data_IF_063907124956
#
_entry.id   IF_063907124956
#
_cell.length_a   1.000
_cell.length_b   1.000
_cell.length_c   1.000
_cell.angle_alpha   90.00
_cell.angle_beta   90.00
_cell.angle_gamma   90.00
#
_symmetry.space_group_name_H-M   'P 1'
#
loop_
_entity.id
_entity.type
_entity.pdbx_description
1 polymer ?
#
# COMPACT_ATOMS: atom_id res chain seq x y z
N UNK A 1 17.14 -67.34 -7.73
CA UNK A 1 16.60 -66.21 -6.66
C UNK A 1 17.12 -64.78 -7.31
N UNK A 2 15.35 -64.45 -7.66
CA UNK A 2 15.06 -63.43 -8.09
C UNK A 2 14.93 -62.16 -7.18
N UNK A 3 15.77 -61.21 -6.85
CA UNK A 3 15.11 -59.69 -5.73
C UNK A 3 14.40 -59.24 -6.87
N UNK A 4 13.16 -59.13 -6.62
CA UNK A 4 12.16 -57.80 -6.96
C UNK A 4 13.03 -56.35 -5.77
N UNK A 5 13.37 -55.49 -6.72
CA UNK A 5 13.48 -54.06 -6.37
C UNK A 5 12.22 -53.22 -6.03
N UNK A 6 11.81 -53.19 -5.03
CA UNK A 6 10.10 -52.24 -5.01
C UNK A 6 11.05 -50.92 -4.92
N UNK A 7 10.63 -50.04 -5.89
CA UNK A 7 10.94 -48.87 -6.48
C UNK A 7 9.46 -48.22 -5.35
N UNK A 8 9.73 -47.58 -4.10
CA UNK A 8 9.16 -47.09 -3.75
C UNK A 8 9.11 -45.46 -4.40
N UNK A 9 8.29 -44.91 -5.02
CA UNK A 9 8.57 -43.66 -5.83
C UNK A 9 7.83 -42.68 -4.62
N UNK A 10 8.17 -41.67 -3.75
CA UNK A 10 7.96 -41.17 -2.91
C UNK A 10 7.27 -39.79 -3.86
N UNK A 11 6.00 -40.26 -3.96
CA UNK A 11 5.62 -38.83 -4.25
C UNK A 11 5.97 -37.13 -3.45
N UNK A 12 6.20 -36.18 -3.75
CA UNK A 12 6.55 -34.98 -3.15
C UNK A 12 5.53 -34.64 -3.78
N UNK A 13 4.64 -34.34 -3.36
CA UNK A 13 3.21 -33.56 -2.83
C UNK A 13 3.94 -31.91 -2.86
N UNK A 14 3.63 -31.09 -3.27
CA UNK A 14 3.99 -29.59 -3.71
C UNK A 14 3.50 -29.31 -2.75
N UNK A 15 3.18 -28.69 -1.56
CA UNK A 15 1.73 -27.93 -0.91
C UNK A 15 2.20 -26.73 -1.64
N UNK A 16 0.69 -26.29 -1.78
CA UNK A 16 0.79 -24.48 -2.42
C UNK A 16 1.71 -23.90 -0.64
N UNK A 17 2.69 -23.12 -1.24
CA UNK A 17 2.64 -21.79 -0.52
C UNK A 17 1.45 -20.88 -0.72
N UNK A 18 0.88 -20.68 0.35
CA UNK A 18 -0.12 -19.86 1.07
C UNK A 18 0.62 -18.14 0.53
N UNK A 19 0.32 -17.77 -0.49
CA UNK A 19 0.95 -16.61 -1.12
C UNK A 19 -0.13 -15.67 0.15
N UNK A 20 0.20 -14.59 0.44
CA UNK A 20 -0.62 -12.97 0.91
C UNK A 20 -1.43 -12.77 -0.18
N UNK A 21 -2.85 -12.56 -0.40
CA UNK A 21 -3.78 -11.79 -0.53
C UNK A 21 -4.13 -10.53 -0.38
N UNK A 22 -3.63 -9.74 -0.79
CA UNK A 22 -3.78 -7.98 -0.06
C UNK A 22 -5.48 -7.86 -0.84
N UNK A 23 -6.19 -8.66 -1.12
CA UNK A 23 -7.71 -8.08 -1.55
C UNK A 23 -8.52 -8.78 -0.04
N UNK A 24 -7.39 -9.69 0.72
CA UNK A 24 -8.70 -10.62 1.24
C UNK A 24 -8.08 -10.88 2.61
N UNK A 25 -6.60 -10.75 2.84
CA UNK A 25 -5.72 -11.13 4.00
C UNK A 25 -5.91 -9.87 4.91
N UNK A 26 -5.67 -10.21 6.23
CA UNK A 26 -5.38 -8.91 7.38
C UNK A 26 -3.86 -9.02 7.33
N UNK A 27 -3.23 -8.45 8.12
CA UNK A 27 -1.54 -8.37 8.65
C UNK A 27 -0.56 -8.15 7.90
N UNK A 28 -1.07 -7.56 6.59
CA UNK A 28 0.33 -7.78 5.68
C UNK A 28 1.04 -6.41 5.99
N UNK A 29 2.61 -6.87 5.51
CA UNK A 29 3.33 -6.06 5.34
C UNK A 29 3.89 -4.84 4.02
N UNK A 30 3.58 -4.39 4.07
CA UNK A 30 4.09 -3.24 2.63
C UNK A 30 5.48 -2.61 2.88
N UNK A 31 5.85 -2.29 1.95
CA UNK A 31 6.95 -1.41 2.09
C UNK A 31 7.60 -0.90 0.42
N UNK A 32 7.72 0.16 0.89
CA UNK A 32 8.42 0.90 -0.25
C UNK A 32 10.20 0.48 -0.95
N UNK A 33 10.63 0.69 -2.00
CA UNK A 33 12.15 0.54 -2.30
C UNK A 33 12.58 0.98 -3.27
N UNK A 34 13.67 1.44 -3.40
CA UNK A 34 14.10 2.03 -4.22
C UNK A 34 14.46 3.43 -4.21
N UNK A 35 14.69 3.59 -3.04
CA UNK A 35 14.78 5.57 -2.79
C UNK A 35 15.73 5.70 -1.62
N UNK A 36 16.16 4.39 -1.00
CA UNK A 36 17.63 5.03 -0.14
C UNK A 36 17.44 5.64 1.00
N UNK A 37 16.44 5.65 1.54
CA UNK A 37 16.34 6.61 2.63
C UNK A 37 17.28 5.93 4.15
N UNK A 38 17.55 4.47 3.82
CA UNK A 38 18.68 4.40 5.12
C UNK A 38 20.21 5.04 5.23
N UNK A 39 20.33 5.98 4.15
CA UNK A 39 21.11 6.55 3.86
C UNK A 39 20.98 8.07 4.83
N UNK A 40 19.63 8.43 4.96
CA UNK A 40 19.46 9.90 6.27
C UNK A 40 19.58 9.08 7.41
N UNK A 41 19.79 8.07 7.50
CA UNK A 41 19.91 7.37 9.38
C UNK A 41 21.26 7.24 9.73
N UNK A 42 22.42 7.21 8.20
CA UNK A 42 23.62 6.33 9.00
C UNK A 42 24.62 7.61 8.32
N UNK A 43 25.60 8.04 8.81
CA UNK A 43 26.94 8.55 8.62
C UNK A 43 27.58 8.18 7.83
N UNK A 44 27.57 6.67 7.85
CA UNK A 44 28.81 6.17 7.29
C UNK A 44 27.69 5.44 5.61
N UNK A 45 26.75 6.30 4.93
CA UNK A 45 26.53 6.21 3.85
C UNK A 45 26.33 4.46 3.08
N UNK A 46 25.58 3.79 4.58
CA UNK A 46 25.05 2.40 4.64
C UNK A 46 23.83 2.54 3.46
N UNK A 47 23.63 1.66 2.84
CA UNK A 47 23.28 1.95 1.52
C UNK A 47 21.58 0.85 1.27
N UNK A 48 20.46 0.85 0.79
CA UNK A 48 19.34 -0.34 0.74
C UNK A 48 19.97 -1.12 0.03
N UNK A 49 19.43 -2.59 0.17
CA UNK A 49 19.94 -4.09 -0.28
C UNK A 49 19.27 -4.19 -1.38
N UNK A 50 19.73 -5.24 -2.12
CA UNK A 50 19.34 -5.28 -3.39
C UNK A 50 17.57 -6.11 -3.14
N UNK A 51 16.88 -5.86 -3.95
CA UNK A 51 15.33 -6.68 -3.94
C UNK A 51 15.29 -7.84 -3.09
N UNK A 52 15.75 -8.70 -3.86
CA UNK A 52 16.00 -9.89 -3.39
C UNK A 52 16.48 -10.33 -1.68
N UNK A 53 17.08 -9.76 -1.10
CA UNK A 53 17.71 -9.99 -0.09
C UNK A 53 16.76 -9.03 1.01
N UNK A 54 15.80 -8.14 0.83
CA UNK A 54 14.19 -8.46 1.47
C UNK A 54 13.22 -9.32 1.51
N UNK A 55 13.21 -10.08 0.07
CA UNK A 55 12.12 -11.51 -0.35
C UNK A 55 13.03 -12.47 0.14
N UNK A 56 14.06 -12.20 0.54
CA UNK A 56 15.06 -13.76 1.45
C UNK A 56 14.91 -13.50 2.75
N UNK A 57 14.78 -12.62 3.79
CA UNK A 57 14.53 -12.19 4.98
C UNK A 57 13.64 -13.47 5.25
N UNK A 58 13.70 -13.98 6.76
CA UNK A 58 12.60 -14.77 7.11
C UNK A 58 11.18 -14.27 7.67
N UNK A 59 11.80 -12.98 7.31
CA UNK A 59 10.01 -11.52 7.93
C UNK A 59 10.01 -11.21 7.08
N UNK A 60 10.31 -12.02 5.52
CA UNK A 60 9.68 -10.64 4.35
C UNK A 60 8.73 -9.84 4.36
N UNK A 61 8.78 -8.93 3.35
CA UNK A 61 7.40 -8.20 3.43
C UNK A 61 6.65 -9.38 2.06
N UNK A 62 4.92 -9.24 2.50
CA UNK A 62 4.08 -9.36 2.08
C UNK A 62 4.06 -8.80 0.22
N UNK A 63 3.96 -7.35 0.39
CA UNK A 63 4.20 -6.12 -0.55
C UNK A 63 5.41 -5.43 -0.83
N UNK A 64 5.60 -5.08 -2.14
CA UNK A 64 6.83 -4.28 -2.03
C UNK A 64 6.54 -3.12 -3.30
N UNK A 65 6.62 -1.91 -3.11
CA UNK A 65 6.47 -0.78 -3.97
C UNK A 65 7.83 -0.74 -4.71
N UNK A 66 7.79 -0.30 -6.04
CA UNK A 66 9.18 -0.12 -6.59
C UNK A 66 8.69 1.02 -6.78
N UNK A 67 9.73 2.43 -6.10
CA UNK A 67 9.30 3.46 -5.71
C UNK A 67 10.90 4.22 -6.92
N UNK A 68 10.71 5.26 -7.83
CA UNK A 68 8.95 5.69 -7.91
C UNK A 68 9.26 5.77 -9.95
N UNK A 69 7.67 5.32 -10.74
CA UNK A 69 7.66 5.86 -11.82
C UNK A 69 7.53 7.64 -11.83
N UNK A 70 8.31 8.10 -11.93
CA UNK A 70 7.92 9.70 -11.52
C UNK A 70 8.27 10.78 -12.81
N UNK A 71 8.22 10.29 -14.20
CA UNK A 71 7.55 10.97 -15.02
C UNK A 71 7.07 10.41 -16.10
N UNK A 72 5.62 10.32 -16.43
CA UNK A 72 4.55 9.82 -16.90
C UNK A 72 4.43 10.29 -17.95
N UNK A 73 4.50 10.83 -19.22
CA UNK A 73 4.06 11.82 -20.16
C UNK A 73 5.83 11.67 -21.21
N UNK A 74 5.04 12.28 -22.39
CA UNK A 74 6.38 12.08 -23.38
C UNK A 74 7.82 11.06 -23.15
N UNK A 75 8.43 11.25 -22.33
CA UNK A 75 9.67 10.39 -22.17
C UNK A 75 9.48 9.74 -20.64
N UNK A 76 8.76 8.26 -20.74
CA UNK A 76 8.63 8.01 -19.29
C UNK A 76 10.06 7.58 -18.29
N UNK A 77 9.91 8.09 -17.21
CA UNK A 77 10.99 7.22 -16.45
C UNK A 77 10.70 7.43 -14.90
N UNK A 78 11.52 5.91 -14.78
CA UNK A 78 11.57 6.13 -13.58
C UNK A 78 12.95 5.95 -12.77
N UNK A 79 12.72 6.28 -11.29
CA UNK A 79 13.94 6.33 -10.52
C UNK A 79 13.86 5.29 -9.34
N UNK A 80 15.12 4.58 -9.13
CA UNK A 80 15.35 3.23 -8.30
C UNK A 80 16.67 3.63 -7.91
N UNK A 81 16.76 5.07 -7.24
CA UNK A 81 18.41 5.56 -6.92
C UNK A 81 19.70 4.37 -7.52
N UNK A 82 20.27 3.88 -6.66
CA UNK A 82 21.50 3.19 -7.37
C UNK A 82 21.41 1.98 -7.51
N UNK A 83 19.75 1.59 -8.01
CA UNK A 83 20.00 -0.40 -8.17
C UNK A 83 19.62 0.17 -9.60
N UNK A 84 19.47 1.16 -10.59
CA UNK A 84 19.25 1.16 -12.33
C UNK A 84 19.77 2.25 -12.06
N UNK A 85 21.40 2.37 -12.88
CA UNK A 85 21.99 3.60 -13.53
C UNK A 85 21.99 3.53 -14.77
N UNK A 86 21.64 2.73 -15.43
CA UNK A 86 21.86 2.92 -16.78
C UNK A 86 20.96 3.12 -18.03
N UNK A 87 20.47 3.57 -19.48
CA UNK A 87 19.64 4.03 -19.87
C UNK A 87 19.82 3.03 -21.42
N UNK A 88 18.48 2.76 -21.34
CA UNK A 88 18.00 2.31 -22.93
C UNK A 88 18.72 3.87 -24.25
N UNK A 89 19.10 3.01 -25.59
CA UNK A 89 20.23 3.60 -25.92
C UNK A 89 18.99 4.84 -26.92
N UNK A 90 19.19 6.03 -26.57
CA UNK A 90 18.58 7.20 -27.22
C UNK A 90 17.04 7.36 -26.67
N UNK A 91 17.03 6.64 -25.10
CA UNK A 91 15.67 7.10 -24.16
C UNK A 91 16.06 7.56 -22.95
N UNK A 92 15.62 8.64 -22.14
CA UNK A 92 15.46 8.59 -20.68
C UNK A 92 14.97 7.56 -19.79
N UNK A 93 14.47 6.31 -20.57
CA UNK A 93 13.95 5.29 -19.86
C UNK A 93 15.15 4.44 -19.27
N UNK A 94 15.86 4.15 -17.93
CA UNK A 94 16.30 3.11 -17.02
C UNK A 94 16.37 2.04 -18.00
N UNK A 95 17.36 1.28 -18.00
CA UNK A 95 17.22 -0.15 -18.56
C UNK A 95 17.85 -0.90 -17.42
N UNK A 96 16.73 -1.56 -16.66
CA UNK A 96 16.96 -2.21 -15.54
C UNK A 96 16.51 -3.45 -15.01
N UNK A 97 16.77 -4.28 -16.42
CA UNK A 97 16.42 -5.54 -16.80
C UNK A 97 17.15 -7.00 -16.34
N UNK A 98 18.16 -6.06 -15.52
CA UNK A 98 19.18 -7.03 -14.54
C UNK A 98 18.16 -7.08 -12.73
N UNK A 99 17.31 -6.43 -13.12
CA UNK A 99 16.28 -6.72 -11.48
C UNK A 99 14.81 -7.97 -11.64
N UNK A 100 15.05 -7.83 -13.44
CA UNK A 100 14.11 -9.18 -14.05
C UNK A 100 14.35 -10.63 -12.63
N UNK A 101 14.93 -11.07 -12.79
CA UNK A 101 15.34 -12.36 -11.72
C UNK A 101 15.08 -11.89 -10.39
N UNK A 102 15.03 -10.56 -10.04
CA UNK A 102 14.86 -10.90 -8.44
C UNK A 102 13.63 -10.68 -8.60
N UNK A 103 12.98 -9.72 -9.39
CA UNK A 103 11.30 -9.15 -9.22
C UNK A 103 10.69 -10.75 -9.08
N UNK A 104 11.21 -11.85 -9.89
CA UNK A 104 10.84 -12.95 -10.45
C UNK A 104 10.58 -14.07 -9.21
N UNK A 105 11.94 -13.85 -8.47
CA UNK A 105 12.29 -14.52 -7.59
C UNK A 105 11.07 -14.36 -6.16
N UNK A 106 11.09 -12.98 -5.82
CA UNK A 106 10.64 -12.37 -5.06
C UNK A 106 8.66 -12.84 -5.27
N UNK A 107 8.27 -12.76 -6.53
CA UNK A 107 7.08 -13.52 -6.72
C UNK A 107 6.88 -14.59 -7.08
N UNK A 108 7.88 -15.69 -6.95
CA UNK A 108 8.00 -17.16 -6.61
C UNK A 108 7.67 -17.76 -5.03
N UNK A 109 7.66 -16.45 -4.21
CA UNK A 109 7.67 -16.89 -2.70
C UNK A 109 6.42 -16.07 -2.14
N UNK A 110 5.57 -15.67 -3.38
CA UNK A 110 4.28 -14.99 -3.13
C UNK A 110 4.43 -13.58 -2.36
N UNK A 111 5.20 -12.64 -2.43
CA UNK A 111 5.18 -11.82 -2.49
C UNK A 111 4.96 -11.13 -4.05
N UNK A 112 4.03 -9.48 -3.53
CA UNK A 112 3.57 -8.49 -4.58
C UNK A 112 4.34 -7.47 -4.49
N UNK A 113 5.00 -7.72 -6.01
CA UNK A 113 5.69 -6.59 -6.70
C UNK A 113 4.71 -5.47 -7.50
N UNK A 114 4.68 -4.39 -6.68
CA UNK A 114 3.96 -3.40 -7.74
C UNK A 114 5.06 -1.96 -8.27
N UNK A 115 4.45 -1.75 -9.21
CA UNK A 115 5.23 -0.05 -9.68
C UNK A 115 4.41 1.12 -8.80
N UNK A 116 5.39 1.57 -8.45
CA UNK A 116 4.85 2.75 -7.22
C UNK A 116 4.60 4.03 -8.53
N UNK A 117 3.90 4.78 -8.48
CA UNK A 117 3.47 5.87 -9.44
C UNK A 117 3.45 6.95 -8.81
N UNK A 118 4.32 8.14 -8.91
CA UNK A 118 4.15 9.32 -8.38
C UNK A 118 5.49 9.94 -7.53
N UNK A 119 5.27 9.99 -6.41
CA UNK A 119 6.41 10.77 -4.99
C UNK A 119 6.05 11.53 -5.49
N UNK A 120 6.93 12.31 -4.26
CA UNK A 120 7.33 14.01 -3.74
C UNK A 120 7.79 14.72 -4.77
N UNK A 121 8.64 14.14 -5.79
CA UNK A 121 9.77 14.72 -6.86
C UNK A 121 9.27 13.73 -8.13
N UNK A 122 8.55 14.64 -9.14
CA UNK A 122 8.55 14.60 -10.55
C UNK A 122 8.28 15.11 -11.55
N UNK A 123 7.50 14.80 -12.71
CA UNK A 123 6.62 15.27 -13.69
C UNK A 123 5.88 15.00 -13.89
N UNK A 124 4.72 14.30 -13.03
CA UNK A 124 3.61 13.70 -13.35
C UNK A 124 2.34 14.40 -13.50
N UNK A 125 1.18 14.32 -14.34
CA UNK A 125 -0.12 14.40 -14.23
C UNK A 125 -0.49 13.72 -15.47
N UNK A 126 -2.21 13.95 -14.98
CA UNK A 126 -2.93 13.36 -16.43
C UNK A 126 -4.10 14.36 -16.60
N UNK A 127 -4.15 14.32 -17.60
CA UNK A 127 -4.76 15.67 -17.38
C UNK A 127 -6.18 16.05 -18.38
N UNK A 128 -6.39 14.92 -18.60
CA UNK A 128 -8.09 13.98 -19.05
C UNK A 128 -8.45 12.78 -19.23
N UNK A 129 -9.62 12.07 -19.45
CA UNK A 129 -10.00 10.71 -19.48
C UNK A 129 -9.16 9.98 -20.79
N UNK A 130 -9.08 10.85 -21.56
CA UNK A 130 -8.41 10.48 -23.29
C UNK A 130 -7.10 9.81 -22.78
N UNK A 131 -6.75 10.66 -22.35
CA UNK A 131 -5.08 10.68 -21.60
C UNK A 131 -4.74 9.66 -21.08
N UNK A 132 -5.73 9.64 -20.10
CA UNK A 132 -5.87 8.32 -18.91
C UNK A 132 -5.69 6.89 -19.40
N UNK A 133 -7.04 7.07 -20.26
CA UNK A 133 -7.13 5.68 -21.27
C UNK A 133 -5.10 5.55 -21.84
N UNK A 134 -5.30 5.86 -22.86
CA UNK A 134 -4.07 6.45 -23.26
C UNK A 134 -2.97 5.39 -22.22
N UNK A 135 -2.55 6.15 -21.04
CA UNK A 135 -1.60 5.83 -19.93
C UNK A 135 -2.01 4.90 -19.91
N UNK A 136 -3.13 4.37 -19.28
CA UNK A 136 -3.79 2.67 -19.02
C UNK A 136 -3.41 1.69 -19.78
N UNK A 137 -3.08 1.62 -20.77
CA UNK A 137 -2.72 1.25 -21.63
C UNK A 137 -0.66 1.08 -22.34
N UNK A 138 -0.50 1.96 -21.80
CA UNK A 138 1.00 2.39 -22.40
C UNK A 138 1.57 1.46 -20.72
N UNK A 139 0.90 1.84 -19.68
CA UNK A 139 1.54 1.23 -18.23
C UNK A 139 1.26 -0.22 -18.57
N UNK A 140 0.30 -1.08 -18.94
CA UNK A 140 -0.41 -2.24 -19.05
C UNK A 140 1.24 -2.90 -20.19
N UNK A 141 1.29 -2.32 -21.04
CA UNK A 141 2.66 -2.95 -22.46
C UNK A 141 4.08 -2.16 -21.54
N UNK A 142 4.10 -1.79 -20.49
CA UNK A 142 5.69 -1.75 -20.40
C UNK A 142 6.04 -2.06 -19.12
N UNK A 143 4.63 -2.61 -18.10
CA UNK A 143 5.20 -2.81 -16.88
C UNK A 143 4.72 -4.31 -16.59
N UNK A 144 2.99 -4.24 -17.62
CA UNK A 144 2.72 -5.52 -16.91
C UNK A 144 2.13 -6.74 -17.93
N UNK A 145 1.02 -7.52 -18.13
CA UNK A 145 1.52 -7.99 -19.05
C UNK A 145 1.06 -8.13 -20.93
N UNK A 146 1.20 -6.60 -21.03
CA UNK A 146 1.13 -6.34 -22.34
C UNK A 146 2.66 -6.32 -23.46
N UNK A 147 2.48 -7.40 -24.72
CA UNK A 147 3.16 -7.31 -25.24
C UNK A 147 3.74 -6.56 -26.52
N UNK A 148 3.68 -5.22 -26.49
CA UNK A 148 3.84 -3.96 -27.63
C UNK A 148 5.32 -3.97 -28.13
N UNK A 149 5.98 -4.56 -29.04
CA UNK A 149 6.74 -4.44 -29.50
C UNK A 149 7.57 -2.77 -29.57
N UNK A 150 6.58 -1.78 -29.31
CA UNK A 150 7.02 -0.95 -29.70
C UNK A 150 7.24 0.07 -28.33
N UNK A 151 7.37 -0.29 -27.39
CA UNK A 151 7.47 0.10 -26.05
C UNK A 151 8.88 -0.46 -25.55
N UNK A 152 9.51 0.48 -24.38
CA UNK A 152 11.05 -0.33 -23.76
C UNK A 152 9.99 -1.06 -22.69
N UNK A 153 10.40 -2.10 -22.24
CA UNK A 153 10.37 -2.78 -20.86
C UNK A 153 11.59 -2.84 -20.08
N UNK A 154 11.58 -1.57 -18.69
CA UNK A 154 12.72 -1.43 -17.67
C UNK A 154 13.34 -2.20 -17.25
N UNK A 155 12.46 -3.32 -16.61
CA UNK A 155 12.12 -4.99 -16.10
C UNK A 155 12.07 -6.00 -17.16
N UNK A 156 12.89 -6.11 -18.16
CA UNK A 156 12.99 -7.09 -18.99
C UNK A 156 11.18 -8.06 -19.23
N UNK A 157 11.59 -9.25 -19.01
CA UNK A 157 10.53 -9.89 -19.05
C UNK A 157 9.69 -10.55 -18.15
N UNK A 158 10.30 -9.71 -17.23
CA UNK A 158 9.05 -9.53 -15.44
C UNK A 158 7.84 -8.94 -15.53
N UNK A 159 7.28 -9.11 -15.12
CA UNK A 159 6.01 -8.82 -15.18
C UNK A 159 5.35 -8.57 -14.09
N UNK A 160 4.89 -7.06 -13.26
CA UNK A 160 4.74 -6.41 -12.40
C UNK A 160 3.18 -7.08 -11.99
N UNK A 161 3.11 -7.41 -11.03
CA UNK A 161 1.61 -7.85 -9.92
C UNK A 161 0.65 -6.73 -10.12
N UNK A 162 1.42 -5.58 -10.17
CA UNK A 162 0.13 -4.09 -10.21
C UNK A 162 0.94 -3.18 -10.41
N UNK A 163 0.07 -1.82 -9.64
CA UNK A 163 0.58 -0.12 -9.32
C UNK A 163 0.15 0.12 -8.18
N UNK A 164 0.67 1.22 -8.20
CA UNK A 164 0.38 2.12 -6.80
C UNK A 164 0.36 3.17 -7.65
N UNK A 165 -0.52 4.22 -6.88
CA UNK A 165 -0.54 5.50 -6.93
C UNK A 165 -0.10 6.70 -5.78
N UNK A 166 0.95 6.98 -5.91
CA UNK A 166 1.54 7.96 -4.97
C UNK A 166 2.09 9.12 -5.21
N UNK A 167 0.41 9.96 -5.74
CA UNK A 167 0.09 11.15 -5.91
C UNK A 167 0.04 12.41 -5.00
N UNK A 168 1.61 13.00 -4.93
CA UNK A 168 1.65 14.06 -3.97
C UNK A 168 1.97 15.64 -4.48
N UNK A 169 1.13 15.72 -5.87
CA UNK A 169 1.40 16.68 -6.80
C UNK A 169 0.61 17.10 -8.28
N UNK A 170 0.49 17.85 -9.14
CA UNK A 170 0.85 17.17 -10.42
C UNK A 170 -0.84 17.59 -10.93
N UNK A 171 -1.68 17.54 -9.91
CA UNK A 171 -3.20 17.89 -9.78
C UNK A 171 -3.60 16.23 -9.36
N UNK A 172 -5.03 16.25 -9.55
CA UNK A 172 -6.15 15.24 -9.28
C UNK A 172 -6.93 14.41 -10.36
N UNK A 173 -6.65 15.28 -11.40
CA UNK A 173 -7.02 15.22 -12.56
C UNK A 173 -7.15 13.54 -13.46
N UNK A 174 -7.94 13.01 -14.01
CA UNK A 174 -7.78 11.76 -14.77
C UNK A 174 -7.06 10.14 -13.89
N UNK A 175 -6.76 10.11 -13.06
CA UNK A 175 -6.61 8.98 -11.76
C UNK A 175 -7.83 8.07 -11.78
N UNK A 176 -8.53 8.61 -11.49
CA UNK A 176 -10.45 7.50 -11.23
C UNK A 176 -10.45 6.74 -13.14
N UNK A 177 -10.28 7.34 -14.24
CA UNK A 177 -10.47 7.09 -15.36
C UNK A 177 -9.51 5.83 -15.22
N UNK A 178 -7.84 6.00 -14.69
CA UNK A 178 -6.86 5.54 -15.38
C UNK A 178 -7.12 4.10 -14.47
N UNK A 179 -7.42 4.29 -13.22
CA UNK A 179 -7.73 3.54 -12.29
C UNK A 179 -8.70 1.78 -12.89
N UNK A 180 -9.98 2.69 -13.43
CA UNK A 180 -11.03 1.82 -13.92
C UNK A 180 -10.25 1.73 -15.05
N UNK A 181 -9.59 2.39 -16.04
CA UNK A 181 -9.12 1.32 -17.26
C UNK A 181 -8.01 0.63 -17.37
N UNK A 182 -7.09 0.60 -16.16
CA UNK A 182 -6.53 -0.34 -16.06
C UNK A 182 -7.09 -1.61 -15.21
N UNK A 183 -8.60 -1.77 -14.56
CA UNK A 183 -8.91 -2.95 -14.23
C UNK A 183 -9.98 -3.11 -15.72
N UNK A 184 -10.42 -2.58 -16.47
CA UNK A 184 -10.41 -3.09 -17.69
C UNK A 184 -9.62 -3.91 -18.65
N UNK A 185 -8.30 -3.47 -18.59
CA UNK A 185 -7.08 -4.27 -19.56
C UNK A 185 -6.76 -5.14 -18.85
N UNK A 186 -6.76 -5.43 -17.21
CA UNK A 186 -6.40 -6.32 -17.02
C UNK A 186 -6.84 -7.00 -15.42
N UNK A 187 -7.68 -7.30 -15.67
CA UNK A 187 -8.95 -7.68 -14.46
C UNK A 187 -8.06 -8.05 -13.39
N UNK A 188 -7.34 -9.12 -13.00
CA UNK A 188 -6.32 -9.43 -12.00
C UNK A 188 -5.56 -8.15 -11.76
N UNK A 189 -5.53 -7.72 -12.49
CA UNK A 189 -4.13 -6.26 -11.51
C UNK A 189 -4.71 -5.73 -10.14
N UNK A 190 -3.57 -5.63 -9.06
CA UNK A 190 -3.26 -5.18 -8.24
C UNK A 190 -3.34 -3.52 -8.57
N UNK A 191 -4.24 -2.53 -7.53
CA UNK A 191 -4.14 -1.03 -8.13
C UNK A 191 -4.47 -1.07 -6.60
N UNK A 192 -3.24 -0.21 -5.90
CA UNK A 192 -3.19 0.63 -5.10
C UNK A 192 -3.13 2.26 -4.91
N UNK A 193 -3.31 2.92 -3.55
CA UNK A 193 -2.99 3.84 -3.73
C UNK A 193 -2.33 4.19 -2.31
N UNK A 194 -1.81 5.73 -1.79
CA UNK A 194 -0.72 6.02 -1.18
C UNK A 194 -1.38 7.56 -0.75
N UNK A 195 -2.43 8.10 -0.39
CA UNK A 195 -2.81 9.30 -0.09
C UNK A 195 -2.07 9.71 1.84
N UNK A 196 -2.28 10.90 1.68
CA UNK A 196 -1.71 10.94 2.80
C UNK A 196 -3.05 11.11 3.72
N UNK A 197 -2.67 11.47 5.08
CA UNK A 197 -3.71 11.20 5.84
C UNK A 197 -4.93 12.22 6.12
N UNK A 198 -4.62 13.35 5.85
CA UNK A 198 -5.92 14.52 5.37
C UNK A 198 -6.98 13.95 4.65
N UNK A 199 -8.21 14.08 5.30
CA UNK A 199 -9.20 13.42 4.48
C UNK A 199 -10.24 14.55 3.76
N UNK A 200 -11.42 14.63 2.69
CA UNK A 200 -10.03 14.10 1.81
C UNK A 200 -8.75 14.27 1.53
N UNK A 201 -8.36 13.10 0.55
CA UNK A 201 -7.38 13.53 0.21
C UNK A 201 -7.16 14.53 -0.87
N UNK A 202 -6.44 15.44 -1.47
CA UNK A 202 -5.96 16.57 -2.14
C UNK A 202 -6.12 16.25 -3.66
N UNK A 203 -5.32 14.97 -3.75
CA UNK A 203 -4.55 14.34 -5.02
C UNK A 203 -5.13 13.23 -5.73
N UNK A 204 -5.69 12.47 -4.71
CA UNK A 204 -6.17 11.17 -4.59
C UNK A 204 -7.71 10.83 -4.64
N UNK A 205 -8.53 12.23 -4.23
CA UNK A 205 -9.89 11.76 -3.38
C UNK A 205 -10.71 11.63 -4.22
N UNK A 206 -10.64 11.89 -5.76
CA UNK A 206 -11.09 11.80 -6.94
C UNK A 206 -11.07 10.06 -7.29
N UNK A 207 -10.03 9.39 -7.52
CA UNK A 207 -9.95 8.63 -7.94
C UNK A 207 -9.75 7.49 -6.69
N UNK A 208 -9.82 7.89 -5.38
CA UNK A 208 -10.61 6.95 -4.33
C UNK A 208 -12.12 6.77 -4.41
N UNK A 209 -12.42 7.97 -4.46
CA UNK A 209 -14.34 7.66 -4.70
C UNK A 209 -14.66 7.10 -5.79
N UNK A 210 -14.27 7.13 -7.13
CA UNK A 210 -14.60 6.96 -8.83
C UNK A 210 -13.59 6.35 -8.90
N UNK A 211 -12.45 5.67 -8.93
CA UNK A 211 -11.59 4.96 -9.48
C UNK A 211 -11.75 3.42 -8.59
N UNK A 212 -11.23 2.83 -9.55
CA UNK A 212 -11.08 0.74 -8.77
C UNK A 212 -9.83 0.90 -8.48
N UNK A 213 -10.01 0.66 -6.63
CA UNK A 213 -8.38 0.59 -5.88
C UNK A 213 -8.59 -0.57 -4.60
N UNK A 214 -7.60 -1.51 -4.86
CA UNK A 214 -7.81 -2.75 -4.08
C UNK A 214 -7.02 -2.58 -2.67
N UNK A 215 -6.39 -1.49 -2.46
CA UNK A 215 -5.97 -1.02 -1.36
C UNK A 215 -5.49 0.26 -0.95
N UNK A 216 -5.64 0.90 -0.07
CA UNK A 216 -5.38 2.38 0.50
C UNK A 216 -3.95 2.21 1.57
N UNK A 217 -2.45 2.73 1.39
CA UNK A 217 -1.66 2.94 1.90
C UNK A 217 -1.70 4.50 2.56
N UNK A 218 -1.96 4.56 3.43
CA UNK A 218 -2.51 5.97 3.94
C UNK A 218 -1.47 6.52 4.89
N UNK A 219 -0.87 7.76 4.29
CA UNK A 219 0.64 8.40 4.69
C UNK A 219 0.30 8.72 6.24
N UNK A 220 0.15 7.84 7.32
CA UNK A 220 -0.17 8.92 8.88
C UNK A 220 1.27 9.53 9.12
N UNK A 221 1.90 10.61 8.40
CA UNK A 221 3.20 11.11 8.77
C UNK A 221 3.15 12.23 8.12
N UNK A 222 3.98 13.53 8.81
CA UNK A 222 4.25 14.96 7.55
C UNK A 222 2.94 15.41 7.72
N UNK A 223 1.89 15.08 8.81
CA UNK A 223 0.59 15.75 8.68
C UNK A 223 0.02 16.27 10.13
N UNK A 224 -1.03 16.85 10.18
CA UNK A 224 -1.83 16.79 11.58
C UNK A 224 -2.29 15.20 12.05
N UNK A 225 -2.64 15.03 11.28
CA UNK A 225 -3.57 13.64 11.46
C UNK A 225 -2.09 12.51 11.63
N UNK A 226 -1.11 12.77 11.89
CA UNK A 226 -0.64 11.88 12.22
C UNK A 226 -0.44 10.12 13.12
N UNK A 227 -0.25 9.14 13.26
CA UNK A 227 -0.73 7.93 13.82
C UNK A 227 -0.01 8.47 14.96
N UNK A 228 -0.59 8.07 16.47
CA UNK A 228 -0.33 8.54 17.77
C UNK A 228 -0.63 9.46 18.33
N UNK A 229 -1.36 10.11 17.06
CA UNK A 229 -1.84 11.79 17.52
C UNK A 229 -3.72 11.57 18.49
N UNK A 230 -4.15 12.94 19.01
CA UNK A 230 -5.27 12.87 18.90
C UNK A 230 -6.31 13.01 17.65
N UNK A 231 -5.68 13.67 16.97
CA UNK A 231 -5.77 13.57 15.31
C UNK A 231 -5.65 12.72 14.47
N UNK A 232 -5.51 11.29 14.82
CA UNK A 232 -5.65 10.44 14.17
C UNK A 232 -6.68 9.76 13.69
N UNK A 233 -7.52 9.58 12.35
CA UNK A 233 -8.48 10.03 11.39
C UNK A 233 -8.48 8.46 10.84
N UNK A 234 -8.11 6.74 11.54
CA UNK A 234 -8.21 5.96 10.59
C UNK A 234 -9.86 5.38 10.45
N UNK A 235 -10.71 6.15 11.60
CA UNK A 235 -12.09 5.49 11.76
C UNK A 235 -12.83 6.23 10.60
N UNK A 236 -12.48 7.69 10.28
CA UNK A 236 -12.95 8.21 8.82
C UNK A 236 -12.98 7.96 7.62
N UNK A 237 -11.44 7.30 7.32
CA UNK A 237 -10.77 5.91 6.72
C UNK A 237 -11.50 4.82 6.40
N UNK A 238 -11.80 4.63 7.28
CA UNK A 238 -12.90 2.80 7.61
C UNK A 238 -14.52 3.19 7.25
N UNK A 239 -15.08 4.37 7.49
CA UNK A 239 -16.41 4.71 7.58
C UNK A 239 -16.27 5.17 5.60
N UNK A 240 -15.36 5.76 5.11
CA UNK A 240 -15.03 5.85 3.75
C UNK A 240 -14.91 4.53 2.70
N UNK A 241 -13.93 3.80 3.42
CA UNK A 241 -14.16 2.02 2.61
C UNK A 241 -15.12 1.41 2.95
N UNK A 242 -16.12 1.52 3.87
CA UNK A 242 -17.35 0.82 4.16
C UNK A 242 -18.31 1.15 3.30
N UNK A 243 -18.38 2.74 2.90
CA UNK A 243 -19.82 3.91 2.60
C UNK A 243 -19.80 4.34 0.81
N UNK A 244 -18.16 4.46 0.55
CA UNK A 244 -18.20 5.55 -0.52
C UNK A 244 -17.22 4.93 -1.09
N UNK A 245 -16.34 4.33 -1.17
CA UNK A 245 -15.15 3.25 -2.03
C UNK A 245 -15.95 2.62 -3.15
N UNK A 246 -15.44 3.14 -4.09
CA UNK A 246 -15.76 1.93 -5.61
C UNK A 246 -15.40 0.12 -5.34
N UNK A 247 -14.64 -0.23 -4.69
CA UNK A 247 -14.49 -1.34 -3.98
C UNK A 247 -15.19 -1.51 -3.16
N UNK A 248 -16.20 -2.40 -2.89
CA UNK A 248 -16.46 -2.81 -1.55
C UNK A 248 -15.12 -3.63 -0.32
N UNK A 249 -14.46 -4.61 -0.99
CA UNK A 249 -13.77 -4.81 -0.44
C UNK A 249 -12.28 -4.40 -0.27
N UNK A 250 -12.29 -2.88 -0.37
CA UNK A 250 -10.91 -2.54 -0.21
C UNK A 250 -10.08 -2.46 0.96
N UNK A 251 -9.28 -2.89 1.20
CA UNK A 251 -7.89 -2.70 1.92
C UNK A 251 -7.18 -1.56 2.63
N UNK A 252 -7.40 -1.29 3.69
CA UNK A 252 -6.69 0.16 4.45
C UNK A 252 -5.58 -0.25 5.39
N UNK A 253 -4.25 0.32 5.10
CA UNK A 253 -3.11 0.23 5.43
C UNK A 253 -2.72 1.38 6.86
N UNK A 254 -1.99 1.05 7.58
CA UNK A 254 -1.85 2.08 8.44
C UNK A 254 -0.03 2.54 7.62
N UNK A 255 0.27 3.46 7.32
CA UNK A 255 1.72 4.31 6.47
C UNK A 255 2.02 4.78 7.66
N UNK A 256 3.31 4.25 7.97
CA UNK A 256 4.46 4.96 9.03
C UNK A 256 5.90 5.02 8.07
N UNK A 257 6.61 5.92 8.38
CA UNK A 257 8.16 5.82 8.49
C UNK A 257 8.38 4.48 9.67
N UNK A 258 9.84 3.79 8.56
CA UNK A 258 10.73 3.24 9.26
C UNK A 258 11.50 3.34 10.06
N UNK A 259 11.54 5.16 10.50
CA UNK A 259 12.53 5.52 10.94
C UNK A 259 12.49 7.00 11.67
N UNK A 260 13.04 7.48 12.14
CA UNK A 260 13.16 8.99 12.57
C UNK A 260 13.10 9.98 11.80
N UNK A 261 14.55 9.59 11.13
CA UNK A 261 14.94 10.74 9.51
C UNK A 261 14.18 10.05 8.71
N UNK A 262 13.30 9.00 8.46
CA UNK A 262 12.73 9.03 7.45
C UNK A 262 11.53 9.80 7.12
N UNK A 263 11.08 10.58 7.85
CA UNK A 263 9.81 11.54 7.94
C UNK A 263 10.00 12.68 9.29
N UNK A 264 9.60 14.39 8.44
CA UNK A 264 9.66 14.48 9.65
C UNK A 264 8.72 14.52 10.81
N UNK A 265 7.51 14.26 10.84
CA UNK A 265 6.73 13.60 11.68
C UNK A 265 6.13 12.34 12.31
N UNK A 266 5.50 11.72 12.98
CA UNK A 266 4.74 10.63 12.67
C UNK A 266 5.59 9.19 12.94
N UNK A 267 6.90 9.00 12.94
CA UNK A 267 7.74 7.96 13.33
C UNK A 267 6.63 7.69 15.08
N UNK A 268 6.64 6.15 14.77
CA UNK A 268 6.46 5.54 16.60
C UNK A 268 7.34 4.24 16.63
N UNK A 269 7.94 4.04 16.28
CA UNK A 269 8.67 2.71 16.47
C UNK A 269 7.85 1.58 16.66
N UNK A 270 8.09 0.45 16.42
CA UNK A 270 7.15 -0.96 16.60
C UNK A 270 6.24 -0.99 17.17
N UNK A 271 6.62 -0.80 18.48
CA UNK A 271 5.97 -0.82 19.73
C UNK A 271 4.91 -0.11 20.12
N UNK A 272 4.42 1.17 19.66
CA UNK A 272 3.57 1.65 19.51
C UNK A 272 2.90 2.30 18.45
N UNK A 273 3.42 1.45 17.14
CA UNK A 273 2.85 1.61 16.28
C UNK A 273 1.83 0.37 16.06
N UNK A 274 2.28 -1.06 16.92
CA UNK A 274 1.77 -2.27 16.99
C UNK A 274 0.34 -1.77 17.80
N UNK A 275 0.75 -0.63 18.60
CA UNK A 275 -0.75 -0.25 19.83
C UNK A 275 -1.61 0.06 19.06
N UNK A 276 -1.12 1.01 17.94
CA UNK A 276 -2.28 1.30 17.02
C UNK A 276 -2.80 0.44 15.95
N UNK A 277 -1.99 -0.24 15.11
CA UNK A 277 -2.83 -1.39 14.64
C UNK A 277 -3.78 -1.99 15.33
N UNK A 278 -3.71 -2.66 16.72
CA UNK A 278 -4.33 -3.02 17.70
C UNK A 278 -5.61 -2.52 17.54
N UNK A 279 -5.44 -1.25 17.88
CA UNK A 279 -6.33 -0.06 18.39
C UNK A 279 -7.59 -0.12 16.88
N UNK A 280 -6.80 -0.25 16.13
CA UNK A 280 -7.37 0.04 14.49
C UNK A 280 -8.28 -1.65 14.04
N UNK A 281 -7.61 -2.32 14.63
CA UNK A 281 -8.08 -4.21 14.37
C UNK A 281 -9.34 -4.31 15.36
N UNK A 282 -9.21 -3.43 16.44
CA UNK A 282 -10.43 -3.64 17.36
C UNK A 282 -11.94 -2.90 17.10
N UNK A 283 -11.29 -1.89 15.94
CA UNK A 283 -12.72 -1.48 15.74
C UNK A 283 -13.28 -1.41 14.36
N UNK A 284 -12.25 -1.54 13.55
CA UNK A 284 -12.56 -1.63 12.18
C UNK A 284 -11.77 -2.54 11.23
N UNK A 285 -11.42 -4.00 12.06
CA UNK A 285 -10.77 -5.20 11.45
C UNK A 285 -10.90 -5.55 10.38
N UNK A 286 -12.31 -5.55 9.99
CA UNK A 286 -12.96 -5.81 8.46
C UNK A 286 -12.34 -5.29 7.15
N UNK A 287 -11.81 -4.13 7.32
CA UNK A 287 -11.48 -3.37 6.27
C UNK A 287 -9.86 -3.10 6.81
N UNK A 288 -9.59 -3.28 7.50
CA UNK A 288 -8.03 -2.99 7.78
C UNK A 288 -6.85 -4.51 7.35
N UNK A 289 -6.26 -3.67 6.48
CA UNK A 289 -5.17 -4.52 5.61
C UNK A 289 -3.81 -5.20 5.97
N UNK A 290 -2.91 -3.72 6.75
CA UNK A 290 -1.92 -4.25 7.62
C UNK A 290 -1.55 -2.61 7.91
N UNK A 291 -0.13 -2.54 7.40
CA UNK A 291 1.05 -1.95 7.82
C UNK A 291 2.04 -1.69 6.74
N UNK A 292 2.27 0.07 6.04
CA UNK A 292 2.98 0.12 4.89
C UNK A 292 4.30 0.80 5.62
N UNK A 293 5.31 0.99 5.42
CA UNK A 293 6.69 1.61 5.87
C UNK A 293 7.68 2.00 4.94
N UNK A 294 7.44 3.30 5.11
CA UNK A 294 8.31 4.21 4.28
C UNK A 294 9.86 4.28 5.09
N UNK A 295 10.76 3.32 4.64
CA UNK A 295 10.64 2.61 3.54
C UNK A 295 11.53 1.36 3.72
N UNK A 296 12.05 0.51 2.54
CA UNK A 296 12.78 -1.07 2.78
C UNK A 296 13.66 -0.73 4.01
N UNK A 297 14.49 0.08 2.93
CA UNK A 297 16.29 0.30 3.49
C UNK A 297 16.13 0.35 5.07
N UNK A 298 14.94 1.73 5.63
CA UNK A 298 15.27 1.90 7.02
C UNK A 298 14.79 0.85 7.98
N UNK A 299 13.17 -0.03 7.36
CA UNK A 299 12.72 -0.75 7.50
C UNK A 299 13.54 -2.26 8.29
N UNK A 300 14.40 -2.79 7.42
CA UNK A 300 15.13 -3.53 7.72
C UNK A 300 16.60 -3.44 8.37
N UNK A 301 16.62 -2.02 8.37
CA UNK A 301 18.04 -1.62 8.94
C UNK A 301 18.31 -2.57 10.41
N UNK A 302 19.44 -2.86 10.53
CA UNK A 302 19.71 -3.01 12.27
C UNK A 302 20.99 -2.41 12.88
N UNK A 303 19.96 -1.36 13.33
CA UNK A 303 20.76 -0.12 14.04
C UNK A 303 21.17 -0.36 15.57
N UNK A 304 22.19 -0.42 15.46
CA UNK A 304 23.56 -1.25 17.01
C UNK A 304 23.31 -2.00 16.89
N UNK A 305 22.49 -3.24 16.03
CA UNK A 305 22.78 -4.63 16.40
C UNK A 305 20.98 -4.88 17.25
N UNK A 306 20.05 -4.20 16.91
CA UNK A 306 18.92 -3.82 17.29
C UNK A 306 18.00 -5.52 16.75
N UNK A 307 16.69 -5.15 16.58
CA UNK A 307 15.91 -5.87 15.64
C UNK A 307 15.49 -4.72 15.19
N UNK A 308 15.27 -4.61 13.85
CA UNK A 308 14.63 -3.96 12.46
C UNK A 308 13.03 -3.82 12.65
N UNK A 309 12.55 -2.82 12.38
CA UNK A 309 11.08 -2.41 12.84
C UNK A 309 10.30 -3.52 11.84
N UNK A 310 10.23 -4.14 10.46
CA UNK A 310 9.91 -4.79 10.29
C UNK A 310 9.94 -6.65 10.61
N UNK A 311 11.16 -6.76 11.16
CA UNK A 311 10.87 -8.24 12.16
C UNK A 311 10.01 -8.16 13.29
N UNK A 312 10.13 -6.73 14.01
CA UNK A 312 9.45 -6.58 15.22
C UNK A 312 8.01 -6.55 15.20
N UNK A 313 7.61 -5.76 14.21
CA UNK A 313 6.28 -6.02 13.53
C UNK A 313 5.75 -7.37 12.76
N UNK A 314 6.30 -7.73 11.98
CA UNK A 314 5.47 -9.48 11.42
C UNK A 314 5.67 -10.33 12.54
N UNK A 315 6.68 -10.33 13.85
CA UNK A 315 6.74 -11.62 15.30
C UNK A 315 5.83 -11.20 16.14
N UNK A 316 5.78 -9.69 16.49
CA UNK A 316 4.83 -9.42 17.08
C UNK A 316 3.49 -8.78 17.36
N UNK A 317 3.25 -8.23 15.95
CA UNK A 317 1.74 -7.44 15.94
C UNK A 317 1.04 -8.33 14.50
N UNK A 318 1.81 -8.52 13.48
CA UNK A 318 1.31 -9.07 12.06
C UNK A 318 0.71 -10.59 12.06
N UNK A 319 2.11 -11.41 12.97
CA UNK A 319 1.37 -12.85 13.04
C UNK A 319 0.50 -13.32 14.06
N UNK A 320 0.53 -12.26 15.15
CA UNK A 320 -0.30 -13.04 15.71
C UNK A 320 -1.83 -12.72 15.12
N UNK A 321 -2.22 -11.77 14.69
CA UNK A 321 -3.34 -12.23 13.43
C UNK A 321 -4.01 -13.44 12.89
N UNK A 322 -2.82 -14.13 12.05
CA UNK A 322 -2.98 -15.52 11.25
C UNK A 322 -3.83 -16.12 12.15
N UNK A 323 -2.39 -16.80 13.79
CA UNK A 323 -3.03 -17.67 14.75
C UNK A 323 -4.54 -17.05 15.11
N UNK A 324 -4.98 -16.02 15.42
CA UNK A 324 -6.23 -16.37 15.89
C UNK A 324 -7.39 -16.53 15.02
N UNK A 325 -6.80 -16.65 12.92
CA UNK A 325 -7.87 -17.23 12.73
C UNK A 325 -7.88 -18.74 12.58
N UNK A 326 -6.69 -19.35 12.62
CA UNK A 326 -6.67 -21.06 13.07
C UNK A 326 -7.54 -21.27 14.23
N UNK A 327 -7.50 -20.60 14.97
CA UNK A 327 -8.01 -20.70 16.66
C UNK A 327 -9.70 -20.33 16.19
N UNK A 328 -9.99 -20.01 15.11
CA UNK A 328 -11.46 -19.50 15.11
C UNK A 328 -11.88 -20.87 14.26
N UNK A 329 -11.52 -21.30 13.19
CA UNK A 329 -11.55 -22.81 12.07
C UNK A 329 -11.84 -23.61 13.25
N UNK A 330 -10.14 -24.06 14.03
CA UNK A 330 -10.69 -25.10 14.97
C UNK A 330 -11.87 -25.17 15.73
N UNK A 331 -12.02 -23.85 16.61
CA UNK A 331 -13.43 -23.86 17.85
C UNK A 331 -14.44 -23.95 17.08
N UNK A 332 -14.82 -23.35 15.48
CA UNK A 332 -15.77 -23.52 14.71
C UNK A 332 -16.22 -24.70 13.99
N UNK A 333 -14.91 -25.66 14.12
CA UNK A 333 -15.08 -27.38 13.11
C UNK A 333 -15.38 -28.13 14.19
N UNK A 334 -14.42 -27.93 16.42
CA UNK A 334 -15.14 -28.82 17.33
C UNK A 334 -16.54 -28.30 17.61
N UNK A 335 -17.22 -27.00 17.16
CA UNK A 335 -18.43 -27.08 17.64
C UNK A 335 -19.51 -27.77 16.90
N UNK A 336 -18.93 -28.08 15.81
CA UNK A 336 -19.64 -29.19 14.57
C UNK A 336 -20.05 -30.60 14.53
N UNK A 337 -18.61 -31.00 15.85
CA UNK A 337 -18.52 -32.83 15.94
C UNK A 337 -19.76 -33.31 17.07
N UNK A 338 -20.24 -31.76 18.14
CA UNK A 338 -20.78 -32.73 19.38
C UNK A 338 -22.35 -32.29 19.48
N UNK A 339 -23.16 -32.10 17.93
CA UNK A 339 -24.59 -32.23 17.75
C UNK A 339 -25.17 -33.30 17.08
N UNK A 340 -24.48 -34.83 17.14
CA UNK A 340 -25.51 -35.56 17.15
C UNK A 340 -25.09 -36.87 17.78
N UNK A 341 -26.11 -37.03 19.13
CA UNK A 341 -26.90 -37.85 19.86
C UNK A 341 -27.98 -37.48 19.78
N UNK A 342 -28.95 -38.62 19.55
CA UNK A 342 -30.41 -38.72 19.53
C UNK A 342 -31.09 -38.87 20.95
N UNK A 343 -31.70 -38.32 22.02
CA UNK A 343 -32.58 -38.85 22.67
C UNK A 343 -33.62 -37.91 22.83
N UNK A 344 -34.76 -38.54 22.27
CA UNK A 344 -36.63 -38.24 22.27
C UNK A 344 -37.04 -38.42 23.72
N UNK A 345 -37.90 -37.60 24.46
CA UNK A 345 -39.05 -37.67 25.43
C UNK A 345 -39.68 -36.55 25.40
N UNK A 346 -40.87 -35.99 24.92
CA UNK A 346 -42.06 -36.37 25.34
C UNK A 346 -42.90 -35.18 26.38
N UNK A 347 -43.68 -34.81 26.08
CA UNK A 347 -44.89 -33.48 26.37
C UNK A 347 -44.72 -32.60 27.59
N UNK A 348 -45.25 -31.73 27.59
CA UNK A 348 -46.30 -31.48 28.46
C UNK A 348 -46.68 -29.40 28.16
N UNK A 349 -47.96 -29.28 27.66
CA UNK A 349 -48.20 -27.57 27.59
C UNK A 349 -47.96 -26.87 29.12
N UNK A 350 -48.22 -25.81 29.27
CA UNK A 350 -49.16 -24.86 29.56
C UNK A 350 -49.03 -23.42 29.59
N UNK A 351 -50.33 -22.99 29.01
CA UNK A 351 -50.43 -21.63 28.57
C UNK A 351 -49.69 -20.16 30.11
N UNK A 352 -49.94 -19.10 29.77
CA UNK A 352 -50.71 -18.13 30.22
C UNK A 352 -49.60 -16.98 29.69
N UNK A 353 -50.68 -16.16 28.73
CA UNK A 353 -50.89 -14.50 28.55
C UNK A 353 -50.34 -13.54 29.76
N UNK A 354 -50.39 -12.40 29.56
CA UNK A 354 -50.75 -10.92 29.84
C UNK A 354 -49.65 -9.76 28.96
N UNK A 355 -50.25 -9.16 28.48
CA UNK A 355 -50.36 -7.77 27.97
C UNK A 355 -50.04 -6.77 28.74
N UNK A 356 -49.58 -5.53 28.04
CA UNK A 356 -49.39 -4.23 28.36
C UNK A 356 -47.99 -2.91 27.75
N UNK A 357 -48.27 -2.40 26.53
CA UNK A 357 -48.78 -1.44 26.99
C UNK A 357 -47.50 -0.24 27.37
N UNK A 358 -46.48 0.56 27.18
CA UNK A 358 -46.87 2.33 26.89
C UNK A 358 -46.12 2.63 26.42
N UNK A 359 -46.13 3.71 25.24
CA UNK A 359 -45.74 4.64 24.57
C UNK A 359 -44.62 5.40 24.95
N UNK A 360 -43.94 6.30 24.42
CA UNK A 360 -43.85 7.96 24.10
C UNK A 360 -42.20 8.37 25.20
N UNK A 361 -41.74 9.25 24.44
CA UNK A 361 -41.46 9.81 23.21
C UNK A 361 -39.83 10.32 22.82
N UNK A 362 -39.54 10.70 21.59
CA UNK A 362 -38.59 11.29 21.41
C UNK A 362 -38.16 12.99 21.67
N UNK A 363 -37.27 13.40 22.09
CA UNK A 363 -36.70 15.03 22.03
C UNK A 363 -35.50 15.25 20.87
N UNK A 364 -36.29 15.94 19.77
CA UNK A 364 -35.24 17.67 19.04
C UNK A 364 -34.31 17.01 19.24
N UNK A 365 -33.58 17.26 18.04
CA UNK A 365 -32.35 17.83 17.56
C UNK A 365 -31.94 19.38 17.74
N UNK A 366 -30.75 19.48 17.94
CA UNK A 366 -30.50 21.28 17.96
C UNK A 366 -29.47 21.66 16.78
N UNK A 367 -29.64 22.73 16.09
CA UNK A 367 -29.37 23.14 15.60
C UNK A 367 -27.97 23.38 14.95
N UNK A 368 -27.70 23.54 13.79
CA UNK A 368 -26.70 23.96 12.77
C UNK A 368 -26.14 25.26 13.18
N UNK A 369 -24.97 26.08 13.26
CA UNK A 369 -24.69 27.01 13.28
C UNK A 369 -23.81 27.17 11.64
N UNK A 370 -24.14 27.92 11.32
CA UNK A 370 -23.26 28.87 9.50
C UNK A 370 -22.26 29.82 10.32
N UNK A 371 -21.12 28.99 9.48
CA UNK A 371 -20.27 30.00 10.12
C UNK A 371 -19.57 30.22 8.25
N UNK A 372 -20.13 31.59 8.03
CA UNK A 372 -19.67 31.94 6.56
C UNK A 372 -18.14 31.93 6.39
N UNK A 373 -17.91 31.54 4.99
CA UNK A 373 -16.38 31.57 4.47
C UNK A 373 -16.40 33.04 3.69
N UNK A 374 -15.36 33.74 4.19
CA UNK A 374 -14.36 34.75 3.32
C UNK A 374 -14.06 33.98 1.89
N UNK A 375 -14.25 34.70 0.51
CA UNK A 375 -13.30 34.25 -0.58
C UNK A 375 -11.97 34.91 -0.51
N UNK A 376 -10.69 33.87 -1.23
CA UNK A 376 -9.57 34.32 -0.61
C UNK A 376 -9.11 35.30 -1.95
N UNK A 377 -7.80 36.21 -1.35
CA UNK A 377 -7.45 37.19 -2.12
C UNK A 377 -6.73 36.74 -3.30
N UNK A 378 -7.01 37.37 -4.58
CA UNK A 378 -5.73 37.46 -5.95
C UNK A 378 -4.26 38.04 -5.75
N UNK A 379 -3.65 37.55 -5.64
CA UNK A 379 -2.29 38.15 -5.91
C UNK A 379 -1.67 38.19 -6.91
N UNK A 380 -1.66 39.31 -7.63
CA UNK A 380 -0.81 39.40 -8.83
C UNK A 380 0.52 39.96 -9.05
N UNK A 381 1.60 39.48 -9.82
CA UNK A 381 2.55 39.63 -9.12
C UNK A 381 3.83 38.76 -10.42
N UNK A 382 3.80 39.99 -11.39
CA UNK A 382 4.49 39.60 -12.45
C UNK A 382 6.08 39.77 -12.12
N UNK A 383 7.10 38.69 -12.49
CA UNK A 383 8.18 39.26 -12.99
C UNK A 383 9.00 38.25 -13.60
N UNK A 384 9.94 38.55 -14.45
CA UNK A 384 10.66 38.03 -15.68
C UNK A 384 11.93 37.12 -15.06
N UNK A 385 12.17 36.05 -15.99
CA UNK A 385 13.36 34.81 -16.03
C UNK A 385 14.39 35.88 -16.94
N UNK A 386 15.90 35.97 -16.75
CA UNK A 386 16.69 35.92 -17.62
C UNK A 386 17.27 34.57 -18.19
N UNK A 387 17.33 34.34 -19.27
CA UNK A 387 18.56 33.20 -19.96
C UNK A 387 19.80 33.36 -19.25
N UNK A 388 20.54 32.30 -19.11
CA UNK A 388 21.81 31.93 -19.26
C UNK A 388 21.97 30.37 -19.05
N UNK A 389 22.72 29.71 -20.12
CA UNK A 389 23.69 29.20 -20.39
C UNK A 389 24.85 28.77 -18.97
N UNK A 390 24.90 27.93 -18.76
CA UNK A 390 26.56 27.35 -18.16
C UNK A 390 25.82 25.94 -17.70
N UNK A 391 27.04 24.93 -17.73
CA UNK A 391 27.10 23.17 -17.85
C UNK A 391 28.18 23.48 -16.68
N UNK A 392 27.52 22.99 -15.70
CA UNK A 392 28.47 22.74 -14.53
C UNK A 392 27.60 21.68 -13.58
N UNK A 393 28.60 20.72 -13.19
CA UNK A 393 28.66 19.02 -12.88
C UNK A 393 27.56 19.47 -11.51
N UNK A 394 26.60 18.59 -11.58
CA UNK A 394 25.47 18.39 -10.68
C UNK A 394 25.63 16.93 -9.67
N UNK A 395 26.20 17.69 -8.27
CA UNK A 395 26.24 16.61 -7.09
C UNK A 395 24.82 16.43 -7.12
N UNK A 396 25.03 15.27 -6.47
CA UNK A 396 23.45 14.96 -5.82
C UNK A 396 23.71 15.14 -4.30
N UNK A 397 22.80 15.72 -4.02
CA UNK A 397 21.91 16.32 -2.88
C UNK A 397 20.85 15.81 -2.64
N UNK A 398 20.70 14.83 -1.64
CA UNK A 398 19.48 14.47 -1.24
C UNK A 398 18.69 15.84 -0.87
N UNK A 399 17.16 16.56 -1.65
CA UNK A 399 16.66 17.74 -0.32
C UNK A 399 15.85 16.63 0.58
N UNK A 400 15.75 17.26 1.52
CA UNK A 400 15.05 16.99 2.54
C UNK A 400 13.82 18.23 2.04
N UNK A 401 12.61 17.67 1.86
CA UNK A 401 11.18 18.62 1.78
C UNK A 401 10.58 19.15 2.73
N UNK A 402 11.19 20.13 3.37
CA UNK A 402 9.77 20.83 3.95
C UNK A 402 8.70 21.35 3.44
N UNK A 403 7.38 20.37 4.14
CA UNK A 403 6.11 21.45 3.54
C UNK A 403 6.46 22.52 3.64
N UNK A 404 5.49 23.10 2.18
CA UNK A 404 5.30 24.14 2.24
C UNK A 404 4.05 25.13 2.45
N UNK A 405 3.66 24.03 2.88
CA UNK A 405 2.39 24.53 3.76
C UNK A 405 2.07 24.94 5.41
N UNK A 406 3.11 25.13 5.83
CA UNK A 406 2.93 26.03 7.70
C UNK A 406 2.75 27.18 7.47
N UNK A 407 1.34 27.60 7.68
CA UNK A 407 1.67 28.99 7.92
C UNK A 407 -0.28 28.88 8.75
#
# INVERSE_FOLDING_TARGET
MFYKYLFLSVLCVALPVLSFDLRKDTGGLAVYWGQNSLSLQTDEKEEEQDLQDYCNSTTHPDIILLAFHHVFTQDPQINLSKHCDKYFKGSQMLDCTALAPQIQACQEKGIKILLSMGGATGAYSITDNDTADTYAQTVVDTYLSGNSSDVLRPFGDAVLDGVDLDIEGGGDTGYAEFTNKLRELEPDVLITAAPQCAFPDAMLGDALDNGWVDAVFIQFYNNFCNAGTGEFNFDTWADWAKGTSKNPDVKLYIGSPACQACASTGYLGAGKLGEVYSNAKNSNGDVLGGIMLWDAGAAYYDENGGTPIAQQLKESVLENTVSGAEDAEESAAQSSVVGSTDEIVDETADETADASSDESSAPAAPLAKRIAQEPPRTIVGRDAMPNSDDHQDIKHHSFLLGNPYGG
#
